data_IF_859302812238
#
_entry.id   IF_859302812238
#
_cell.length_a   1.000
_cell.length_b   1.000
_cell.length_c   1.000
_cell.angle_alpha   90.00
_cell.angle_beta   90.00
_cell.angle_gamma   90.00
#
_symmetry.space_group_name_H-M   'P 1'
#
loop_
_entity.id
_entity.type
_entity.pdbx_description
1 polymer ?
#
# COMPACT_ATOMS: atom_id res chain seq x y z
N UNK A 1 5.20 -0.24 24.16
CA UNK A 1 5.90 0.68 23.72
C UNK A 1 5.67 1.99 23.63
N UNK A 2 6.74 2.68 24.63
CA UNK A 2 6.92 3.96 25.19
C UNK A 2 7.91 4.28 24.78
N UNK A 3 8.66 5.29 24.11
CA UNK A 3 10.07 5.94 24.04
C UNK A 3 10.30 6.69 22.73
N UNK A 4 8.94 7.07 21.67
CA UNK A 4 9.85 8.42 20.64
C UNK A 4 8.86 8.98 20.20
N UNK A 5 8.61 10.11 20.01
CA UNK A 5 7.27 10.99 19.36
C UNK A 5 6.59 10.42 18.19
N UNK A 6 5.19 9.79 18.43
CA UNK A 6 4.63 9.25 17.27
C UNK A 6 4.15 10.15 16.92
N UNK A 7 4.24 11.48 16.47
CA UNK A 7 3.99 12.88 15.48
C UNK A 7 5.09 12.80 14.69
N UNK A 8 6.75 12.78 15.15
CA UNK A 8 7.46 12.57 14.34
C UNK A 8 7.51 11.41 13.06
N UNK A 9 6.71 9.94 13.38
CA UNK A 9 6.34 9.43 12.23
C UNK A 9 5.24 8.91 11.46
N UNK A 10 4.63 9.62 11.93
CA UNK A 10 2.94 10.21 11.73
C UNK A 10 3.40 11.62 10.37
N UNK A 11 4.14 12.28 10.63
CA UNK A 11 4.48 13.28 10.26
C UNK A 11 5.18 13.32 8.44
N UNK A 12 6.21 11.82 9.12
CA UNK A 12 6.80 11.23 7.60
C UNK A 12 5.68 10.95 6.96
N UNK A 13 4.78 10.42 7.66
CA UNK A 13 3.82 9.28 6.64
C UNK A 13 2.82 10.21 6.37
N UNK A 14 2.53 11.73 6.86
CA UNK A 14 1.72 12.46 6.12
C UNK A 14 2.49 13.14 4.91
N UNK A 15 3.59 13.24 4.91
CA UNK A 15 5.19 14.55 4.18
C UNK A 15 4.81 13.13 3.33
N UNK A 16 4.79 11.66 2.99
CA UNK A 16 5.01 10.99 1.73
C UNK A 16 3.89 10.27 1.25
N UNK A 17 2.41 10.33 1.92
CA UNK A 17 0.81 10.42 1.44
C UNK A 17 0.93 11.83 0.46
N UNK A 18 1.25 12.60 0.94
CA UNK A 18 1.27 14.45 0.44
C UNK A 18 1.71 14.04 -1.00
N UNK A 19 2.93 13.17 -0.71
CA UNK A 19 3.57 13.45 -2.32
C UNK A 19 3.15 12.26 -2.93
N UNK A 20 2.78 11.43 -2.80
CA UNK A 20 2.16 10.52 -3.70
C UNK A 20 3.08 9.03 -3.57
N UNK A 21 3.57 8.91 -2.22
CA UNK A 21 4.83 7.92 -2.92
C UNK A 21 4.31 6.64 -1.73
N UNK A 22 3.15 7.16 -0.73
CA UNK A 22 2.10 6.28 -0.33
C UNK A 22 0.71 6.23 -1.05
N UNK A 23 -0.04 5.29 -1.00
CA UNK A 23 -1.47 5.57 -1.02
C UNK A 23 -2.14 6.81 -0.29
N UNK A 24 -2.38 5.67 1.29
CA UNK A 24 -2.50 6.38 2.39
C UNK A 24 -2.03 5.94 3.51
N UNK A 25 -2.09 6.57 4.60
CA UNK A 25 -1.74 6.50 5.81
C UNK A 25 -2.46 5.20 6.69
N UNK A 26 -3.22 5.26 6.06
CA UNK A 26 -4.55 3.50 6.28
C UNK A 26 -3.74 2.66 6.17
N UNK A 27 -3.36 2.50 4.33
CA UNK A 27 -2.67 1.39 4.06
C UNK A 27 -1.28 1.20 4.55
N UNK A 28 -0.66 1.82 4.76
CA UNK A 28 0.44 1.88 5.19
C UNK A 28 0.61 1.03 6.58
N UNK A 29 -0.74 1.51 7.56
CA UNK A 29 -0.72 0.79 8.85
C UNK A 29 -1.03 -0.26 8.62
N UNK A 30 -2.07 -0.70 7.67
CA UNK A 30 -2.77 -2.19 7.43
C UNK A 30 -1.43 -3.04 6.91
N UNK A 31 -0.66 -2.27 6.15
CA UNK A 31 0.63 -3.09 5.93
C UNK A 31 1.38 -3.75 6.84
N UNK A 32 1.57 -2.73 8.20
CA UNK A 32 2.12 -3.00 9.53
C UNK A 32 1.48 -3.90 10.24
N UNK A 33 0.32 -4.02 10.04
CA UNK A 33 -0.51 -4.52 10.77
C UNK A 33 0.01 -6.27 10.60
N UNK A 34 -0.41 -6.36 9.05
CA UNK A 34 -0.35 -8.13 8.27
C UNK A 34 1.25 -8.27 8.89
N UNK A 35 2.55 -7.36 8.59
CA UNK A 35 3.73 -7.71 9.21
C UNK A 35 3.79 -7.78 10.37
N UNK A 36 3.27 -7.22 11.33
CA UNK A 36 3.17 -7.94 12.78
C UNK A 36 3.06 -9.15 12.78
N UNK A 37 1.56 -9.41 11.94
CA UNK A 37 1.09 -10.81 12.25
C UNK A 37 1.45 -12.02 11.94
N UNK A 38 2.16 -11.47 10.53
CA UNK A 38 2.89 -13.04 9.69
C UNK A 38 3.98 -13.11 11.02
N UNK A 39 4.78 -12.27 11.97
CA UNK A 39 5.73 -12.27 12.77
C UNK A 39 5.50 -13.25 13.83
N UNK A 40 3.88 -13.71 14.40
CA UNK A 40 3.76 -13.84 15.63
C UNK A 40 2.84 -15.41 15.49
N UNK A 41 1.77 -15.65 14.40
CA UNK A 41 1.26 -16.31 14.12
C UNK A 41 1.89 -17.56 12.95
N UNK A 42 1.83 -18.98 13.84
CA UNK A 42 2.84 -19.87 13.52
C UNK A 42 1.74 -20.79 13.50
N UNK A 43 -0.03 -20.78 12.50
CA UNK A 43 -0.65 -21.96 12.22
C UNK A 43 0.29 -23.17 11.31
N UNK A 44 -0.54 -24.32 11.72
CA UNK A 44 -0.54 -25.59 11.20
C UNK A 44 -1.47 -26.33 10.07
N UNK A 45 -2.07 -25.32 10.23
CA UNK A 45 -3.41 -25.44 9.41
C UNK A 45 -3.39 -24.82 7.77
N UNK A 46 -3.43 -26.06 6.84
CA UNK A 46 -2.91 -25.72 5.22
C UNK A 46 -3.37 -24.65 4.41
N UNK A 47 -5.08 -24.73 5.02
CA UNK A 47 -5.95 -23.81 4.18
C UNK A 47 -5.92 -22.26 4.94
N UNK A 48 -5.79 -21.83 6.27
CA UNK A 48 -5.36 -21.16 6.89
C UNK A 48 -4.05 -20.27 6.62
N UNK A 49 -2.80 -20.83 6.29
CA UNK A 49 -1.44 -20.58 5.73
C UNK A 49 -1.74 -19.64 4.32
N UNK A 50 -2.70 -20.84 3.77
CA UNK A 50 -2.50 -20.10 2.17
C UNK A 50 -3.62 -19.08 1.50
N UNK A 51 -4.26 -18.78 2.91
CA UNK A 51 -4.96 -17.26 3.06
C UNK A 51 -4.60 -16.08 3.51
N UNK A 52 -3.56 -16.87 4.20
CA UNK A 52 -2.38 -15.84 5.01
C UNK A 52 -1.23 -15.42 3.91
N UNK A 53 -0.86 -16.27 2.78
CA UNK A 53 -0.15 -15.57 1.83
C UNK A 53 -0.69 -15.32 1.05
N UNK A 54 -1.69 -15.68 0.70
CA UNK A 54 -2.44 -14.82 -0.64
C UNK A 54 -2.82 -13.23 -0.35
N UNK A 55 -2.88 -13.23 1.13
CA UNK A 55 -3.71 -11.63 1.89
C UNK A 55 -1.69 -10.81 1.77
N UNK A 56 -1.04 -11.47 2.15
CA UNK A 56 0.75 -10.98 2.01
C UNK A 56 0.98 -10.70 0.90
N UNK A 57 0.36 -11.37 -0.31
CA UNK A 57 0.85 -11.43 -1.74
C UNK A 57 0.08 -9.79 -2.42
N UNK A 58 -1.59 -9.59 -2.11
CA UNK A 58 -1.93 -8.78 -2.49
C UNK A 58 -1.54 -7.48 -1.38
N UNK A 59 -1.15 -7.29 -0.27
CA UNK A 59 -0.53 -6.34 0.35
C UNK A 59 1.01 -6.22 -0.41
N UNK A 60 1.57 -7.00 -0.81
CA UNK A 60 2.92 -6.64 -1.58
C UNK A 60 3.22 -6.01 -2.34
N UNK A 61 1.83 -5.82 -3.45
CA UNK A 61 1.28 -5.02 -4.70
C UNK A 61 1.89 -3.33 -4.21
N UNK A 62 1.42 -3.10 -3.16
CA UNK A 62 1.27 -1.79 -2.58
C UNK A 62 2.49 -1.57 -2.32
N UNK A 63 3.24 -2.37 -1.64
CA UNK A 63 4.62 -2.16 -1.75
C UNK A 63 5.26 -2.13 -2.51
N UNK A 64 5.53 -3.09 -3.84
CA UNK A 64 6.17 -2.67 -5.05
C UNK A 64 5.88 -0.88 -5.54
N UNK A 65 4.20 -0.63 -5.84
CA UNK A 65 4.08 0.80 -5.96
C UNK A 65 4.53 1.68 -4.99
N UNK A 66 4.75 1.59 -3.75
CA UNK A 66 5.45 2.70 -3.00
C UNK A 66 6.77 2.59 -3.33
N UNK A 67 7.36 1.25 -3.41
CA UNK A 67 8.94 1.36 -3.58
C UNK A 67 9.55 1.93 -5.00
N UNK A 68 8.60 2.00 -6.15
CA UNK A 68 8.46 2.81 -7.08
C UNK A 68 8.24 4.22 -6.68
N UNK A 69 7.25 4.51 -6.47
CA UNK A 69 7.50 6.03 -6.52
C UNK A 69 8.03 6.44 -5.31
N UNK A 70 9.07 5.89 -4.43
CA UNK A 70 9.77 6.85 -3.53
C UNK A 70 11.53 6.82 -4.47
N UNK A 71 11.47 5.92 -5.30
CA UNK A 71 12.72 6.07 -5.73
C UNK A 71 12.54 7.31 -6.88
N UNK A 72 11.40 7.11 -7.35
CA UNK A 72 11.19 8.31 -8.46
C UNK A 72 10.91 9.62 -7.77
N UNK A 73 10.52 9.93 -6.54
CA UNK A 73 10.51 11.14 -5.56
C UNK A 73 11.70 11.14 -5.15
N UNK A 74 12.89 10.59 -4.62
CA UNK A 74 13.80 10.75 -4.47
C UNK A 74 14.65 11.90 -5.71
N UNK A 75 14.84 10.82 -7.33
CA UNK A 75 14.93 11.56 -8.42
C UNK A 75 14.32 13.04 -8.53
N UNK A 76 13.37 13.39 -8.38
CA UNK A 76 13.14 14.27 -8.61
C UNK A 76 13.19 15.54 -7.46
N UNK A 77 13.32 14.85 -6.60
CA UNK A 77 13.31 16.08 -5.27
C UNK A 77 14.72 16.30 -4.68
N UNK A 78 15.69 15.36 -5.14
CA UNK A 78 17.12 15.29 -4.65
C UNK A 78 17.97 15.25 -5.74
N UNK A 79 17.64 14.78 -6.84
CA UNK A 79 18.46 14.41 -7.83
C UNK A 79 19.09 12.83 -7.71
N UNK A 80 18.60 11.85 -6.91
CA UNK A 80 19.53 11.30 -5.95
C UNK A 80 18.88 9.95 -6.47
N UNK A 81 19.46 9.03 -7.62
CA UNK A 81 19.08 7.45 -8.36
C UNK A 81 19.90 6.55 -7.63
N UNK A 82 19.71 5.45 -7.81
CA UNK A 82 20.08 4.25 -7.45
C UNK A 82 21.71 4.09 -8.13
N UNK A 83 22.61 3.90 -7.22
CA UNK A 83 24.03 3.53 -7.65
C UNK A 83 24.71 2.63 -8.90
N UNK A 84 24.00 1.45 -8.99
CA UNK A 84 23.80 0.67 -9.95
C UNK A 84 22.87 0.39 -10.86
N UNK A 85 23.35 0.64 -12.48
CA UNK A 85 22.76 0.31 -13.05
C UNK A 85 21.48 -0.70 -13.36
N UNK A 86 22.54 -1.97 -13.22
CA UNK A 86 21.74 -3.47 -13.19
C UNK A 86 20.73 -3.44 -12.25
N UNK A 87 21.09 -2.98 -10.77
CA UNK A 87 20.11 -2.77 -9.97
C UNK A 87 19.17 -1.68 -10.27
N UNK A 88 19.38 -0.44 -10.45
CA UNK A 88 18.09 0.50 -11.04
C UNK A 88 16.78 -0.38 -12.38
N UNK A 89 17.80 -1.03 -13.00
CA UNK A 89 17.12 -1.87 -14.11
C UNK A 89 15.99 -3.11 -14.19
N UNK A 90 16.61 -3.61 -13.19
CA UNK A 90 15.59 -5.16 -12.55
C UNK A 90 14.44 -4.42 -11.72
N UNK A 91 15.03 -3.00 -10.73
CA UNK A 91 14.04 -3.27 -9.97
C UNK A 91 12.77 -2.25 -10.67
N UNK A 92 13.45 -1.17 -11.46
CA UNK A 92 11.82 -0.80 -12.31
C UNK A 92 11.23 -1.82 -13.27
N UNK A 93 11.68 -2.53 -13.76
CA UNK A 93 11.32 -4.13 -14.11
C UNK A 93 10.48 -4.66 -13.13
N UNK A 94 10.61 -5.38 -12.23
CA UNK A 94 9.61 -5.67 -10.97
C UNK A 94 8.82 -4.73 -10.49
N UNK A 95 8.98 -3.33 -10.49
CA UNK A 95 7.62 -2.54 -10.18
C UNK A 95 6.70 -2.65 -11.10
N UNK A 96 7.36 -2.02 -12.57
CA UNK A 96 6.12 -2.16 -12.98
C UNK A 96 5.15 -3.01 -13.52
N UNK A 97 5.93 -3.88 -12.86
CA UNK A 97 4.75 -5.05 -13.19
C UNK A 97 3.57 -5.11 -12.47
N UNK A 98 3.79 -3.91 -11.17
CA UNK A 98 2.64 -3.79 -10.60
C UNK A 98 2.24 -2.11 -10.14
N UNK A 99 2.60 -1.51 -11.64
CA UNK A 99 2.12 -0.15 -11.49
C UNK A 99 0.83 0.04 -12.87
N UNK A 100 -0.28 -1.31 -12.66
CA UNK A 100 -1.37 -0.83 -13.22
C UNK A 100 -2.51 -0.41 -12.47
N UNK A 101 -2.70 0.85 -13.02
CA UNK A 101 -4.05 1.86 -13.41
C UNK A 101 -4.93 1.28 -12.08
N UNK A 102 -5.30 2.46 -11.33
CA UNK A 102 -6.71 1.78 -10.86
C UNK A 102 -7.87 1.87 -11.65
N UNK A 103 -8.31 0.89 -12.38
CA UNK A 103 -9.33 0.81 -13.29
C UNK A 103 -10.73 1.37 -12.89
N UNK A 104 -11.47 2.08 -12.61
CA UNK A 104 -12.41 3.02 -12.25
C UNK A 104 -13.78 2.39 -11.50
N UNK A 105 -13.37 1.15 -10.96
CA UNK A 105 -14.83 0.62 -11.41
C UNK A 105 -15.18 0.38 -9.32
N UNK A 106 -15.24 0.98 -8.87
CA UNK A 106 -15.34 1.17 -7.39
C UNK A 106 -16.11 2.35 -6.62
N UNK A 107 -17.00 2.75 -8.15
CA UNK A 107 -18.12 3.93 -7.90
C UNK A 107 -18.90 3.41 -8.88
N UNK A 108 -19.99 2.34 -8.08
CA UNK A 108 -21.24 1.77 -8.18
C UNK A 108 -22.10 1.43 -7.58
N UNK A 109 -21.83 1.53 -6.16
CA UNK A 109 -22.59 0.71 -5.22
C UNK A 109 -23.22 1.94 -4.29
N UNK A 110 -24.50 2.62 -4.71
CA UNK A 110 -24.70 3.05 -4.06
C UNK A 110 -25.80 4.22 -4.69
N UNK A 111 -26.71 3.83 -5.43
CA UNK A 111 -27.81 4.37 -5.29
C UNK A 111 -29.19 4.00 -4.70
N UNK A 112 -29.54 4.81 -3.72
CA UNK A 112 -30.62 4.43 -2.97
C UNK A 112 -31.55 4.66 -3.73
N UNK A 113 -32.53 3.53 -3.51
CA UNK A 113 -33.66 3.38 -4.32
C UNK A 113 -34.55 4.07 -2.94
N UNK A 114 -35.09 5.03 -3.31
CA UNK A 114 -36.25 6.11 -2.60
C UNK A 114 -37.40 5.65 -3.32
N UNK A 115 -38.29 4.71 -2.45
CA UNK A 115 -39.27 3.91 -2.24
C UNK A 115 -40.61 5.06 -2.90
N UNK A 116 -41.59 5.56 -3.63
CA UNK A 116 -42.57 6.52 -3.26
C UNK A 116 -43.14 5.96 -2.48
N UNK A 117 -43.40 7.27 -1.42
CA UNK A 117 -44.94 7.21 -0.77
C UNK A 117 -46.24 7.18 -1.44
N UNK A 118 -46.91 6.30 -0.83
CA UNK A 118 -48.22 6.17 -1.37
C UNK A 118 -48.92 6.98 -0.42
N UNK A 119 -49.85 7.99 -0.46
CA UNK A 119 -50.74 8.15 0.01
C UNK A 119 -51.54 7.49 1.07
N UNK A 120 -52.45 8.16 2.02
CA UNK A 120 -53.49 8.38 2.56
C UNK A 120 -54.37 9.17 2.70
#
# INVERSE_FOLDING_TARGET
MLGEPGDSFLKVLTYYEKHAVIDSIDSWQLLRAARNLAAHDYEIDYAEIADHFNSLYELLKVLYRTSRAFVLHCDEQLGIKPGSMDFNSEFFEITSRFSDSISSQALSVGQVQTKPSKGA
#
